data_IF_515925849981
#
_entry.id   IF_515925849981
#
_cell.length_a   1.000
_cell.length_b   1.000
_cell.length_c   1.000
_cell.angle_alpha   90.00
_cell.angle_beta   90.00
_cell.angle_gamma   90.00
#
_symmetry.space_group_name_H-M   'P 1'
#
loop_
_entity.id
_entity.type
_entity.pdbx_description
1 polymer ?
#
# COMPACT_ATOMS: atom_id res chain seq x y z
N UNK A 1 -42.02 6.51 -15.89
CA UNK A 1 -40.20 5.42 -16.85
C UNK A 1 -39.92 5.13 -15.78
N UNK A 2 -40.23 3.67 -15.22
CA UNK A 2 -39.25 2.41 -15.16
C UNK A 2 -39.55 1.35 -15.82
N UNK A 3 -38.20 1.07 -16.66
CA UNK A 3 -37.55 -0.26 -17.38
C UNK A 3 -37.35 -0.97 -16.59
N UNK A 4 -38.37 -2.50 -17.16
CA UNK A 4 -37.61 -3.25 -16.26
C UNK A 4 -35.99 -3.65 -16.59
N UNK A 5 -35.46 -4.29 -15.54
CA UNK A 5 -34.25 -4.42 -15.68
C UNK A 5 -34.02 -5.69 -15.51
N UNK A 6 -33.70 -5.83 -16.46
CA UNK A 6 -33.94 -7.65 -16.71
C UNK A 6 -31.96 -8.13 -16.60
N UNK A 7 -31.78 -8.68 -15.21
CA UNK A 7 -30.48 -9.46 -14.87
C UNK A 7 -30.45 -10.78 -15.34
N UNK A 8 -29.28 -10.83 -16.18
CA UNK A 8 -29.10 -12.48 -16.22
C UNK A 8 -28.88 -12.83 -15.41
N UNK A 9 -29.42 -14.56 -15.15
CA UNK A 9 -29.06 -14.93 -14.32
C UNK A 9 -27.35 -15.57 -13.65
N UNK A 10 -26.74 -15.04 -12.67
CA UNK A 10 -25.01 -15.41 -12.99
C UNK A 10 -25.13 -16.78 -12.40
N UNK A 11 -24.26 -17.39 -13.90
CA UNK A 11 -24.53 -18.90 -14.04
C UNK A 11 -23.19 -19.49 -13.18
N UNK A 12 -22.26 -18.80 -12.94
CA UNK A 12 -21.14 -19.17 -12.31
C UNK A 12 -20.01 -18.19 -12.37
N UNK A 13 -19.54 -17.61 -11.13
CA UNK A 13 -18.22 -16.94 -11.21
C UNK A 13 -17.29 -17.68 -10.52
N UNK A 14 -16.54 -19.52 -11.13
CA UNK A 14 -15.75 -20.27 -9.95
C UNK A 14 -14.37 -19.13 -10.71
N UNK A 15 -14.22 -18.33 -9.85
CA UNK A 15 -12.62 -17.61 -9.90
C UNK A 15 -12.04 -17.99 -8.69
N UNK A 16 -11.47 -19.15 -8.43
CA UNK A 16 -10.09 -19.44 -7.10
C UNK A 16 -8.90 -18.43 -7.09
N UNK A 17 -8.82 -17.12 -6.51
CA UNK A 17 -7.73 -16.70 -6.54
C UNK A 17 -6.77 -18.21 -6.91
N UNK A 18 -5.87 -17.52 -8.06
CA UNK A 18 -4.23 -18.19 -7.42
C UNK A 18 -3.75 -17.61 -6.13
N UNK A 19 -3.59 -18.61 -5.45
CA UNK A 19 -2.53 -17.80 -4.22
C UNK A 19 -0.95 -17.63 -5.34
N UNK A 20 -0.63 -16.53 -4.17
CA UNK A 20 0.89 -16.31 -4.87
C UNK A 20 1.84 -16.62 -3.58
N UNK A 21 2.60 -17.62 -3.59
CA UNK A 21 3.71 -17.58 -2.34
C UNK A 21 4.72 -15.98 -2.87
N UNK A 22 5.17 -15.91 -1.80
CA UNK A 22 6.39 -15.10 -1.77
C UNK A 22 7.83 -15.70 -2.22
N UNK A 23 8.49 -15.29 -3.07
CA UNK A 23 9.37 -15.65 -3.91
C UNK A 23 10.67 -15.41 -2.38
N UNK A 24 11.35 -16.07 -1.74
CA UNK A 24 12.38 -15.78 -0.55
C UNK A 24 13.40 -14.91 -0.96
N UNK A 25 14.11 -15.24 -2.39
CA UNK A 25 14.99 -14.14 -2.42
C UNK A 25 14.36 -13.18 -2.94
N UNK A 26 13.76 -12.38 -3.37
CA UNK A 26 13.18 -11.34 -3.35
C UNK A 26 12.74 -10.68 -2.34
N UNK A 27 12.43 -11.83 -1.44
CA UNK A 27 12.04 -11.01 0.49
C UNK A 27 13.62 -10.09 0.84
N UNK A 28 14.39 -11.15 0.48
CA UNK A 28 15.83 -10.80 0.62
C UNK A 28 16.33 -9.94 0.43
N UNK A 29 16.40 -9.35 -0.99
CA UNK A 29 16.54 -8.28 -1.30
C UNK A 29 15.70 -6.99 -1.13
N UNK A 30 14.80 -7.47 -0.83
CA UNK A 30 13.84 -6.14 -0.01
C UNK A 30 14.28 -5.92 1.11
N UNK A 31 14.02 -6.89 2.06
CA UNK A 31 15.01 -6.62 3.32
C UNK A 31 16.33 -5.87 3.53
N UNK A 32 17.37 -6.39 2.80
CA UNK A 32 18.61 -5.89 2.24
C UNK A 32 18.26 -4.21 2.12
N UNK A 33 17.67 -3.77 1.14
CA UNK A 33 17.37 -2.51 0.24
C UNK A 33 16.88 -1.72 1.94
N UNK A 34 15.97 -2.38 2.29
CA UNK A 34 15.08 -1.75 3.60
C UNK A 34 15.54 -1.21 5.15
N UNK A 35 16.60 -2.52 4.98
CA UNK A 35 18.19 -2.05 6.14
C UNK A 35 18.96 -1.02 6.07
N UNK A 36 19.23 -0.54 4.59
CA UNK A 36 20.20 0.51 4.62
C UNK A 36 19.60 2.08 4.17
N UNK A 37 17.82 1.52 3.55
CA UNK A 37 17.87 2.68 3.09
C UNK A 37 17.85 4.02 4.70
N UNK A 38 18.60 5.17 3.95
CA UNK A 38 18.28 6.30 4.90
C UNK A 38 17.36 7.38 5.14
N UNK A 39 15.92 7.06 4.08
CA UNK A 39 15.32 7.59 4.03
C UNK A 39 13.90 6.77 3.63
N UNK A 40 13.59 5.51 4.44
CA UNK A 40 12.75 5.00 3.76
C UNK A 40 11.03 5.38 4.10
N UNK A 41 10.19 4.93 3.16
CA UNK A 41 8.77 5.42 3.61
C UNK A 41 7.99 4.23 2.91
N UNK A 42 6.80 3.82 3.27
CA UNK A 42 5.74 3.04 3.14
C UNK A 42 4.63 3.39 2.78
N UNK A 43 3.73 3.29 1.62
CA UNK A 43 2.42 3.14 1.23
C UNK A 43 1.66 1.83 1.59
N UNK A 44 0.80 1.70 2.64
CA UNK A 44 -0.22 0.48 3.10
C UNK A 44 -1.48 1.23 2.54
N UNK A 45 -1.72 -0.22 1.92
CA UNK A 45 -3.17 -0.45 1.04
C UNK A 45 -3.48 -1.04 1.99
N UNK A 46 -5.15 -1.64 1.19
CA UNK A 46 -6.52 -2.30 2.16
C UNK A 46 -6.07 -3.87 2.36
N UNK A 47 -5.40 -4.25 1.19
CA UNK A 47 -4.37 -5.91 1.52
C UNK A 47 -3.95 -6.04 2.79
N UNK A 48 -3.24 -4.84 3.41
CA UNK A 48 -2.83 -4.82 5.04
C UNK A 48 -3.68 -5.65 6.03
N UNK A 49 -4.86 -4.79 5.78
CA UNK A 49 -5.89 -4.99 6.56
C UNK A 49 -6.92 -6.13 6.24
N UNK A 50 -6.67 -6.55 5.59
CA UNK A 50 -7.71 -7.79 4.45
C UNK A 50 -6.74 -9.05 5.24
N UNK A 51 -5.16 -8.84 5.13
CA UNK A 51 -4.65 -10.13 5.38
C UNK A 51 -3.97 -9.66 7.00
N UNK A 52 -4.86 -9.03 8.19
CA UNK A 52 -4.71 -8.99 9.45
C UNK A 52 -3.41 -8.56 9.52
N UNK A 53 -2.27 -7.69 8.75
CA UNK A 53 -1.02 -7.41 8.81
C UNK A 53 -1.09 -5.85 9.50
N UNK A 54 -2.02 -5.72 10.04
CA UNK A 54 -1.61 -4.03 10.81
C UNK A 54 -0.62 -4.23 11.91
N UNK A 55 -0.50 -5.25 12.56
CA UNK A 55 0.26 -5.58 13.60
C UNK A 55 1.92 -5.80 13.21
N UNK A 56 2.01 -6.33 11.98
CA UNK A 56 3.53 -6.68 11.65
C UNK A 56 3.67 -5.55 10.59
N UNK A 57 2.66 -4.78 9.98
CA UNK A 57 2.92 -3.70 9.47
C UNK A 57 3.76 -2.41 10.52
N UNK A 58 2.74 -2.08 11.40
CA UNK A 58 3.19 -1.32 12.68
C UNK A 58 4.75 -1.88 13.60
N UNK A 59 5.00 -2.94 13.71
CA UNK A 59 6.43 -3.41 13.81
C UNK A 59 7.52 -3.35 12.88
N UNK A 60 7.04 -3.39 11.60
CA UNK A 60 7.75 -3.13 10.47
C UNK A 60 8.34 -1.45 10.37
N UNK A 61 7.46 -0.84 10.60
CA UNK A 61 7.50 0.47 10.35
C UNK A 61 8.34 1.06 11.57
N UNK A 62 8.22 0.80 13.12
CA UNK A 62 9.01 0.99 13.83
C UNK A 62 10.72 0.29 14.01
N UNK A 63 10.73 -0.65 13.57
CA UNK A 63 11.86 -0.78 13.24
C UNK A 63 12.72 -0.16 12.16
N UNK A 64 12.25 0.07 11.38
CA UNK A 64 13.32 1.02 10.01
C UNK A 64 12.82 2.44 10.05
N UNK A 65 12.03 3.21 11.29
CA UNK A 65 11.47 4.47 11.64
C UNK A 65 11.10 4.85 10.59
N UNK A 66 10.73 4.21 9.12
CA UNK A 66 9.85 4.66 8.14
C UNK A 66 8.27 5.51 8.47
N UNK A 67 7.88 6.69 7.85
CA UNK A 67 7.03 6.99 7.79
C UNK A 67 5.61 6.37 6.86
N UNK A 68 4.61 6.78 7.47
CA UNK A 68 3.44 5.20 6.51
C UNK A 68 2.45 6.12 5.93
N UNK A 69 2.21 6.00 4.83
CA UNK A 69 1.08 7.00 4.24
C UNK A 69 0.26 5.62 3.78
N UNK A 70 -1.17 5.70 4.37
CA UNK A 70 -2.72 4.99 4.12
C UNK A 70 -2.78 5.24 2.94
N UNK A 71 -2.90 4.63 1.96
CA UNK A 71 -4.36 5.02 0.21
C UNK A 71 -5.92 4.94 0.88
N UNK A 72 -6.55 5.50 0.19
CA UNK A 72 -8.00 5.54 0.61
C UNK A 72 -8.43 4.30 0.91
N UNK A 73 -8.32 3.28 0.13
CA UNK A 73 -8.70 1.88 0.66
C UNK A 73 -7.87 1.14 1.74
N UNK A 74 -6.76 1.88 1.95
CA UNK A 74 -5.79 1.39 3.00
C UNK A 74 -6.20 1.97 4.47
N UNK A 75 -7.33 2.48 4.41
CA UNK A 75 -7.65 3.20 5.97
C UNK A 75 -7.55 2.08 7.45
N UNK A 76 -6.86 2.15 7.96
CA UNK A 76 -6.58 1.09 9.58
C UNK A 76 -5.98 0.45 9.06
N UNK A 77 -5.09 0.60 8.06
CA UNK A 77 -3.78 -0.44 8.10
C UNK A 77 -2.38 0.38 9.05
N UNK A 78 -2.94 1.15 9.12
CA UNK A 78 -1.71 1.74 10.13
C UNK A 78 -2.31 2.85 11.07
N UNK A 79 -2.12 3.12 12.52
CA UNK A 79 -3.04 3.92 13.41
C UNK A 79 -2.72 5.26 13.15
N UNK A 80 -3.96 6.00 13.12
CA UNK A 80 -3.99 7.56 12.37
C UNK A 80 -2.72 8.27 13.39
N UNK A 81 -3.02 7.88 14.92
CA UNK A 81 -2.26 8.89 15.63
C UNK A 81 -0.77 8.07 16.25
N UNK A 82 -0.19 7.43 15.49
CA UNK A 82 1.05 6.45 15.63
C UNK A 82 1.93 7.71 14.84
N UNK A 83 2.94 8.47 16.07
CA UNK A 83 4.30 9.13 15.22
C UNK A 83 4.99 9.26 14.01
N UNK A 84 4.52 7.66 13.38
CA UNK A 84 5.46 7.47 12.17
C UNK A 84 3.97 7.37 11.21
N UNK A 85 2.96 7.80 11.25
CA UNK A 85 1.45 8.30 10.80
C UNK A 85 1.44 8.97 9.93
N UNK A 86 1.85 9.51 8.47
CA UNK A 86 1.76 10.98 7.90
C UNK A 86 0.55 11.47 7.80
N UNK A 87 -0.57 11.12 8.48
CA UNK A 87 -1.78 11.22 8.60
C UNK A 87 -3.05 11.75 7.74
N UNK A 88 -2.52 10.80 6.16
CA UNK A 88 -2.91 11.63 4.96
C UNK A 88 -2.74 10.21 3.82
N UNK A 89 -2.86 10.54 2.82
CA UNK A 89 -2.72 9.59 1.62
C UNK A 89 -1.61 10.13 0.14
N UNK A 90 -1.78 9.35 -0.65
CA UNK A 90 -0.77 9.68 -1.28
C UNK A 90 -1.09 10.69 -2.90
N UNK A 91 -1.93 11.41 -2.65
CA UNK A 91 -3.23 12.52 -3.23
C UNK A 91 -2.58 13.37 -2.51
N UNK A 92 -2.46 13.71 -1.69
CA UNK A 92 -2.01 14.91 -1.10
C UNK A 92 -0.64 15.35 -1.38
N UNK A 93 -1.00 16.17 -2.36
CA UNK A 93 1.17 17.14 -2.44
C UNK A 93 2.20 16.85 -1.89
N UNK A 94 1.93 17.01 -0.38
CA UNK A 94 2.92 17.05 0.66
C UNK A 94 3.29 15.47 0.84
N UNK A 95 2.39 14.70 1.04
CA UNK A 95 2.68 13.39 1.36
C UNK A 95 3.54 12.80 0.25
N UNK A 96 3.04 13.21 -1.01
CA UNK A 96 3.50 12.60 -2.56
C UNK A 96 4.83 12.86 -2.66
N UNK A 97 5.16 14.38 -2.38
CA UNK A 97 6.76 14.75 -2.16
C UNK A 97 7.70 14.15 -1.62
N UNK A 98 6.97 14.02 -0.50
CA UNK A 98 8.07 12.89 0.54
C UNK A 98 7.85 11.74 0.19
N UNK A 99 7.54 10.71 -0.08
CA UNK A 99 6.90 9.73 -1.13
C UNK A 99 7.69 9.50 -1.82
N UNK A 100 7.96 10.37 -3.05
CA UNK A 100 8.50 10.79 -4.24
C UNK A 100 10.58 10.92 -3.53
N UNK A 101 10.67 11.06 -2.64
CA UNK A 101 12.01 11.49 -1.71
C UNK A 101 12.56 10.49 -1.21
N UNK A 102 11.73 9.33 -1.08
CA UNK A 102 12.25 8.85 -0.16
C UNK A 102 13.17 7.57 -1.14
N UNK A 103 14.80 7.44 -0.38
CA UNK A 103 15.27 6.32 -1.18
C UNK A 103 14.96 4.64 -1.55
N UNK A 104 13.98 4.51 -0.69
CA UNK A 104 13.39 3.35 -0.47
C UNK A 104 12.12 3.12 -0.64
N UNK A 105 11.03 2.95 -0.89
CA UNK A 105 9.57 2.79 -0.79
C UNK A 105 9.38 1.91 -0.80
N UNK A 106 8.39 1.38 0.32
CA UNK A 106 7.74 -0.29 0.15
C UNK A 106 6.68 0.45 0.11
N UNK A 107 5.63 -0.34 -0.68
CA UNK A 107 4.52 -0.69 -1.00
C UNK A 107 3.85 -2.26 -0.93
N UNK A 108 3.16 -1.87 0.37
CA UNK A 108 2.56 -3.31 0.50
C UNK A 108 1.30 -2.83 1.03
N UNK A 109 0.47 -4.38 0.53
CA UNK A 109 -1.12 -4.76 -0.06
C UNK A 109 -1.70 -3.39 -0.56
N UNK A 110 -1.42 -2.79 -1.30
CA UNK A 110 -1.87 -1.41 -2.25
C UNK A 110 -2.23 -1.91 -3.80
N UNK A 111 -2.77 -1.77 -4.25
CA UNK A 111 -2.84 -1.64 -6.06
C UNK A 111 -2.56 -0.25 -6.10
N UNK A 112 -1.78 0.38 -6.91
CA UNK A 112 -0.95 1.73 -7.76
C UNK A 112 -2.16 2.11 -9.00
N UNK A 113 -3.73 2.14 -8.54
CA UNK A 113 -4.51 2.74 -9.78
C UNK A 113 -4.20 4.37 -9.16
N UNK A 114 -5.22 5.08 -10.22
CA UNK A 114 -5.08 6.66 -10.37
C UNK A 114 -4.84 6.91 -8.69
N UNK A 115 -6.00 6.90 -7.65
CA UNK A 115 -6.16 7.24 -6.87
C UNK A 115 -4.94 7.45 -5.63
N UNK A 116 -3.73 6.32 -6.10
CA UNK A 116 -3.36 6.02 -5.24
C UNK A 116 -1.77 5.75 -5.89
N UNK A 117 -1.80 6.56 -6.94
CA UNK A 117 -0.45 7.18 -7.82
C UNK A 117 -0.67 8.69 -8.74
N UNK A 118 -1.61 9.56 -8.02
CA UNK A 118 -1.79 10.88 -8.39
C UNK A 118 -2.41 11.26 -9.46
N UNK A 119 -3.47 10.37 -10.36
CA UNK A 119 -3.60 10.26 -11.99
C UNK A 119 -2.50 9.42 -12.93
N UNK A 120 -1.52 8.80 -12.03
CA UNK A 120 -0.57 7.66 -12.81
C UNK A 120 0.76 9.09 -12.81
N UNK A 121 0.80 10.23 -12.03
CA UNK A 121 1.85 10.88 -12.01
C UNK A 121 3.11 10.60 -11.48
N UNK A 122 2.62 9.89 -10.15
CA UNK A 122 3.56 9.21 -9.11
C UNK A 122 5.14 8.78 -9.73
N UNK A 123 6.27 9.53 -9.20
CA UNK A 123 7.77 9.40 -9.89
C UNK A 123 8.76 9.05 -8.52
N UNK A 124 8.27 8.20 -8.03
CA UNK A 124 9.77 8.07 -7.30
C UNK A 124 10.72 7.84 -7.62
N UNK A 125 11.73 8.44 -6.91
CA UNK A 125 12.75 8.77 -7.39
C UNK A 125 13.78 7.56 -6.96
N UNK A 126 13.63 7.00 -6.10
CA UNK A 126 14.99 5.79 -5.00
C UNK A 126 14.18 4.84 -5.77
N UNK A 127 14.67 3.94 -4.70
CA UNK A 127 14.57 2.22 -5.51
C UNK A 127 13.66 1.67 -4.73
#
# INVERSE_FOLDING_TARGET
LRAETVLPPVSALDATPRELYPRPELTLVAADLLARAARPAIIAGGGVVRADATGKLRALAERIAAPVATTYGGKGAFPWKHPLSLRSWPGDPRVTELLEAADVLLVVGSGLGALSSGGHTFAPRGR
#
